data_IF_513909332232
#
_entry.id   IF_513909332232
#
_cell.length_a   1.000
_cell.length_b   1.000
_cell.length_c   1.000
_cell.angle_alpha   90.00
_cell.angle_beta   90.00
_cell.angle_gamma   90.00
#
_symmetry.space_group_name_H-M   'P 1'
#
loop_
_entity.id
_entity.type
_entity.pdbx_description
1 polymer ?
#
# COMPACT_ATOMS: atom_id res chain seq x y z
N UNK A 1 -20.24 -14.14 0.37
CA UNK A 1 -19.27 -14.74 -0.64
C UNK A 1 -17.70 -13.52 -0.71
N UNK A 2 -17.92 -12.55 -0.03
CA UNK A 2 -16.66 -11.39 0.01
C UNK A 2 -15.79 -12.74 0.53
N UNK A 3 -16.17 -12.77 2.03
CA UNK A 3 -14.85 -13.82 3.07
C UNK A 3 -14.54 -14.54 2.05
N UNK A 4 -15.02 -15.90 1.23
CA UNK A 4 -14.90 -16.99 0.85
C UNK A 4 -13.75 -16.15 -0.55
N UNK A 5 -14.48 -15.12 -1.09
CA UNK A 5 -13.25 -14.68 -1.83
C UNK A 5 -12.18 -14.45 -1.58
N UNK A 6 -11.99 -13.88 -0.18
CA UNK A 6 -10.47 -13.29 0.21
C UNK A 6 -9.89 -14.69 0.85
N UNK A 7 -10.63 -15.41 1.44
CA UNK A 7 -10.27 -17.07 1.83
C UNK A 7 -9.75 -17.52 0.95
N UNK A 8 -10.13 -17.52 -0.15
CA UNK A 8 -9.31 -17.96 -1.16
C UNK A 8 -8.35 -17.47 -2.38
N UNK A 9 -7.90 -16.58 -1.96
CA UNK A 9 -7.11 -15.63 -2.58
C UNK A 9 -5.92 -16.18 -1.61
N UNK A 10 -5.83 -15.79 -0.18
CA UNK A 10 -5.08 -15.94 1.02
C UNK A 10 -5.04 -17.27 0.50
N UNK A 11 -5.35 -18.42 0.37
CA UNK A 11 -4.78 -19.83 0.44
C UNK A 11 -3.98 -20.08 -0.89
N UNK A 12 -4.24 -19.47 -2.55
CA UNK A 12 -4.08 -19.52 -3.16
C UNK A 12 -2.66 -19.20 -3.41
N UNK A 13 -2.80 -17.96 -2.95
CA UNK A 13 -1.14 -17.50 -2.24
C UNK A 13 -0.39 -17.89 -1.69
N UNK A 14 -0.76 -18.66 -0.43
CA UNK A 14 -0.04 -19.32 -0.03
C UNK A 14 0.78 -20.68 -0.25
N UNK A 15 -0.26 -21.02 -1.26
CA UNK A 15 0.40 -22.42 -2.04
C UNK A 15 1.24 -21.85 -3.07
N UNK A 16 1.20 -20.62 -4.16
CA UNK A 16 2.19 -20.20 -4.93
C UNK A 16 3.18 -20.04 -4.14
N UNK A 17 3.40 -19.49 -2.79
CA UNK A 17 4.66 -18.83 -2.19
C UNK A 17 5.04 -20.40 -1.79
N UNK A 18 4.36 -21.56 -1.36
CA UNK A 18 4.92 -23.15 -0.79
C UNK A 18 5.84 -23.61 -2.10
N UNK A 19 5.00 -23.53 -2.92
CA UNK A 19 5.43 -23.80 -4.09
C UNK A 19 6.28 -23.74 -4.85
N UNK A 20 6.87 -21.90 -5.21
CA UNK A 20 7.53 -21.14 -6.15
C UNK A 20 8.64 -20.37 -5.52
N UNK A 21 7.85 -20.29 -3.85
CA UNK A 21 8.99 -18.93 -3.24
C UNK A 21 10.41 -19.73 -2.93
N UNK A 22 10.88 -20.74 -2.47
CA UNK A 22 12.25 -21.10 -2.42
C UNK A 22 13.22 -21.40 -3.84
N UNK A 23 12.16 -22.07 -4.90
CA UNK A 23 12.99 -21.81 -6.10
C UNK A 23 12.71 -20.35 -7.15
N UNK A 24 12.23 -19.83 -6.82
CA UNK A 24 12.38 -18.50 -6.80
C UNK A 24 13.85 -17.59 -6.43
N UNK A 25 13.82 -17.62 -5.08
CA UNK A 25 14.72 -16.99 -4.04
C UNK A 25 16.19 -17.59 -4.91
N UNK A 26 16.51 -19.53 -5.10
CA UNK A 26 17.46 -19.42 -5.41
C UNK A 26 17.87 -19.15 -7.00
N UNK A 27 17.21 -18.45 -7.68
CA UNK A 27 17.70 -17.94 -8.61
C UNK A 27 17.21 -16.80 -9.21
N UNK A 28 16.86 -15.85 -8.38
CA UNK A 28 17.24 -14.11 -8.47
C UNK A 28 18.16 -13.57 -7.75
N UNK A 29 18.54 -13.26 -8.46
CA UNK A 29 19.85 -11.97 -7.28
C UNK A 29 19.05 -11.09 -6.49
N UNK A 30 19.36 -11.35 -5.37
CA UNK A 30 18.95 -10.12 -4.29
C UNK A 30 18.94 -9.15 -4.56
N UNK A 31 19.92 -8.68 -5.36
CA UNK A 31 19.95 -7.27 -6.22
C UNK A 31 18.59 -7.04 -6.73
N UNK A 32 19.01 -7.83 -7.48
CA UNK A 32 17.79 -7.82 -8.69
C UNK A 32 16.37 -7.49 -8.23
N UNK A 33 16.15 -8.31 -7.47
CA UNK A 33 15.04 -8.30 -6.48
C UNK A 33 14.76 -7.31 -5.76
N UNK A 34 15.55 -6.51 -5.11
CA UNK A 34 15.70 -5.14 -3.94
C UNK A 34 15.31 -3.98 -5.08
N UNK A 35 16.28 -4.19 -6.48
CA UNK A 35 15.65 -3.14 -7.15
C UNK A 35 14.77 -3.04 -7.89
N UNK A 36 13.76 -4.09 -8.13
CA UNK A 36 12.24 -4.47 -8.71
C UNK A 36 11.77 -4.19 -7.82
N UNK A 37 11.48 -4.40 -6.61
CA UNK A 37 10.53 -4.37 -5.64
C UNK A 37 10.34 -2.75 -5.56
N UNK A 38 12.10 -2.03 -4.68
CA UNK A 38 12.03 -1.20 -4.74
C UNK A 38 11.91 -0.01 -5.66
N UNK A 39 11.69 -0.01 -6.62
CA UNK A 39 11.35 0.89 -7.72
C UNK A 39 10.03 0.62 -8.15
N UNK A 40 8.98 -0.12 -8.13
CA UNK A 40 7.75 -0.58 -8.01
C UNK A 40 6.90 0.06 -6.75
N UNK A 41 7.78 0.32 -5.85
CA UNK A 41 7.23 1.09 -4.55
C UNK A 41 7.17 2.53 -4.83
N UNK A 42 8.82 2.60 -5.36
CA UNK A 42 8.31 4.14 -5.80
C UNK A 42 7.95 4.85 -6.95
N UNK A 43 7.43 4.16 -7.56
CA UNK A 43 6.29 4.36 -9.06
C UNK A 43 5.26 4.51 -8.35
N UNK A 44 4.51 3.20 -7.46
CA UNK A 44 2.78 3.49 -6.61
C UNK A 44 3.05 4.67 -5.63
N UNK A 45 4.03 4.58 -4.94
CA UNK A 45 4.08 5.47 -3.88
C UNK A 45 4.13 6.78 -4.27
N UNK A 46 5.27 6.81 -5.10
CA UNK A 46 4.95 8.52 -5.56
C UNK A 46 4.20 8.93 -6.34
N UNK A 47 3.04 8.23 -7.00
CA UNK A 47 2.20 8.49 -7.80
C UNK A 47 0.99 9.10 -6.03
N UNK A 48 0.71 7.79 -5.82
CA UNK A 48 -0.39 8.34 -4.10
C UNK A 48 0.11 9.69 -3.47
N UNK A 49 1.49 9.61 -3.12
CA UNK A 49 1.77 10.42 -2.42
C UNK A 49 1.97 12.17 -3.64
N UNK A 50 1.99 12.19 -4.43
CA UNK A 50 1.64 13.27 -5.62
C UNK A 50 0.87 13.60 -5.59
N UNK A 51 -0.72 12.44 -6.05
CA UNK A 51 -2.03 12.95 -5.42
C UNK A 51 -2.55 13.76 -4.53
N UNK A 52 -1.85 12.77 -3.17
CA UNK A 52 -2.27 13.66 -1.96
C UNK A 52 -1.70 14.87 -1.55
N UNK A 53 -0.63 15.10 -2.12
CA UNK A 53 0.37 16.29 -1.91
C UNK A 53 -0.52 17.54 -2.74
N UNK A 54 -1.18 17.17 -4.04
CA UNK A 54 -1.72 17.95 -4.96
C UNK A 54 -3.03 18.24 -4.61
N UNK A 55 -3.82 17.24 -3.74
CA UNK A 55 -5.30 17.60 -2.85
C UNK A 55 -4.95 18.17 -1.63
N UNK A 56 -3.83 18.24 -1.11
CA UNK A 56 -3.64 18.99 0.40
C UNK A 56 -3.46 20.22 -0.09
N UNK A 57 -2.72 20.67 -1.16
CA UNK A 57 -2.57 21.98 -1.74
C UNK A 57 -3.44 22.70 -2.24
N UNK A 58 -4.95 22.13 -2.56
CA UNK A 58 -5.70 22.84 -3.13
C UNK A 58 -5.80 22.49 -4.49
N UNK A 59 -4.95 22.05 -5.19
CA UNK A 59 -4.94 21.92 -6.69
C UNK A 59 -5.55 21.06 -7.40
N UNK A 60 -5.77 19.73 -6.88
CA UNK A 60 -7.31 19.24 -7.20
C UNK A 60 -8.17 18.83 -6.18
N UNK A 61 -9.56 19.34 -6.55
CA UNK A 61 -10.45 18.50 -5.74
C UNK A 61 -10.38 17.13 -4.88
N UNK A 62 -10.88 17.25 -4.40
CA UNK A 62 -11.06 16.34 -2.99
C UNK A 62 -12.04 15.41 -3.73
N UNK A 63 -11.99 13.89 -4.00
CA UNK A 63 -12.80 13.44 -4.33
C UNK A 63 -13.81 13.18 -3.48
N UNK A 64 -14.99 13.19 -3.87
CA UNK A 64 -16.46 13.09 -2.89
C UNK A 64 -16.36 11.65 -3.19
N UNK A 65 -16.24 11.10 -1.71
CA UNK A 65 -16.06 9.34 -1.93
C UNK A 65 -17.24 8.76 -1.10
N UNK A 66 -18.44 9.69 -0.73
CA UNK A 66 -19.92 9.45 -0.48
C UNK A 66 -20.18 8.83 -2.09
N UNK A 67 -20.26 10.12 -2.87
CA UNK A 67 -20.53 9.95 -3.98
C UNK A 67 -19.95 8.38 -5.08
N UNK A 68 -18.97 8.41 -5.21
CA UNK A 68 -18.07 7.26 -5.47
C UNK A 68 -18.76 6.02 -4.99
N UNK A 69 -18.70 5.93 -3.27
CA UNK A 69 -18.95 4.27 -2.38
C UNK A 69 -20.03 4.13 -3.11
N UNK A 70 -21.00 5.58 -3.31
CA UNK A 70 -22.74 5.36 -3.44
C UNK A 70 -22.89 4.68 -5.03
N UNK A 71 -22.51 5.17 -5.62
CA UNK A 71 -22.35 4.40 -7.21
C UNK A 71 -22.05 3.09 -7.26
N UNK A 72 -21.10 2.74 -6.40
CA UNK A 72 -20.14 1.47 -6.49
C UNK A 72 -21.60 0.49 -5.08
N UNK A 73 -21.92 1.02 -4.16
CA UNK A 73 -23.03 0.07 -3.41
C UNK A 73 -24.49 0.11 -4.25
N UNK A 74 -24.42 1.24 -5.32
CA UNK A 74 -25.89 0.90 -5.66
C UNK A 74 -25.26 0.34 -7.14
N UNK A 75 -24.17 -0.17 -7.87
CA UNK A 75 -23.70 -0.99 -8.65
C UNK A 75 -24.21 -2.34 -8.32
N UNK A 76 -23.09 -2.58 -7.04
CA UNK A 76 -22.80 -3.93 -6.44
C UNK A 76 -24.57 -4.26 -6.02
N UNK A 77 -25.49 -3.22 -5.45
CA UNK A 77 -26.86 -3.74 -5.00
C UNK A 77 -27.69 -4.10 -6.68
N UNK A 78 -27.44 -3.54 -7.67
CA UNK A 78 -28.24 -4.10 -8.89
C UNK A 78 -27.71 -5.37 -8.87
N UNK A 79 -26.63 -6.03 -8.69
CA UNK A 79 -25.97 -7.32 -8.99
C UNK A 79 -26.73 -8.02 -7.90
N UNK A 80 -26.52 -7.93 -6.71
CA UNK A 80 -27.04 -8.50 -5.42
C UNK A 80 -28.60 -9.17 -5.36
N UNK A 81 -29.27 -8.39 -6.45
CA UNK A 81 -30.73 -8.65 -6.55
C UNK A 81 -31.12 -9.98 -7.42
N UNK A 82 -30.18 -10.14 -7.68
CA UNK A 82 -29.86 -12.07 -8.27
C UNK A 82 -29.67 -12.85 -7.66
N UNK A 83 -31.09 -13.90 -7.74
CA UNK A 83 -30.79 -15.11 -6.23
C UNK A 83 -29.64 -15.68 -6.77
N UNK A 84 -28.83 -15.77 -5.47
CA UNK A 84 -27.38 -16.99 -6.22
C UNK A 84 -26.29 -16.16 -5.45
N UNK A 85 -25.21 -17.18 -4.95
CA UNK A 85 -23.74 -16.38 -4.99
C UNK A 85 -23.37 -15.38 -5.48
N UNK A 86 -23.38 -14.04 -4.74
CA UNK A 86 -22.37 -12.81 -5.04
C UNK A 86 -21.34 -13.45 -5.64
N UNK A 87 -21.11 -13.17 -6.86
CA UNK A 87 -19.59 -13.53 -7.62
C UNK A 87 -19.35 -12.17 -7.42
N UNK A 88 -19.68 -10.98 -8.10
CA UNK A 88 -19.08 -9.92 -7.68
C UNK A 88 -18.45 -9.29 -6.18
N UNK A 89 -18.77 -9.59 -5.15
CA UNK A 89 -18.36 -9.70 -4.12
C UNK A 89 -17.26 -10.07 -3.40
N UNK A 90 -17.35 -12.35 -4.26
CA UNK A 90 -16.24 -12.40 -4.77
C UNK A 90 -14.95 -12.42 -5.06
N UNK A 91 -15.58 -11.72 -6.28
CA UNK A 91 -14.20 -11.36 -7.56
C UNK A 91 -13.19 -9.86 -6.57
N UNK A 92 -14.12 -8.92 -6.64
CA UNK A 92 -14.01 -8.18 -5.78
C UNK A 92 -12.68 -7.98 -4.38
N UNK A 93 -13.03 -8.71 -3.95
CA UNK A 93 -12.59 -9.41 -2.25
C UNK A 93 -11.70 -10.02 -2.45
N UNK A 94 -11.75 -11.33 -3.15
CA UNK A 94 -10.57 -12.14 -4.07
C UNK A 94 -9.24 -11.34 -4.08
N UNK A 95 -9.55 -10.31 -5.61
CA UNK A 95 -8.78 -9.88 -6.07
C UNK A 95 -7.92 -8.44 -5.13
N UNK A 96 -8.51 -8.02 -4.61
CA UNK A 96 -8.36 -6.76 -3.69
C UNK A 96 -7.40 -7.83 -2.46
N UNK A 97 -7.87 -9.07 -2.16
CA UNK A 97 -6.90 -9.59 -0.92
C UNK A 97 -5.50 -10.38 -1.66
N UNK A 98 -5.69 -10.70 -2.84
CA UNK A 98 -4.77 -10.92 -3.77
C UNK A 98 -3.59 -10.30 -3.80
N UNK A 99 -3.86 -9.23 -4.48
CA UNK A 99 -3.08 -7.84 -4.77
C UNK A 99 -1.95 -7.41 -3.28
N UNK A 100 -3.00 -6.99 -2.24
CA UNK A 100 -2.21 -6.94 -1.12
C UNK A 100 -1.22 -7.82 -0.48
N UNK A 101 -2.17 -9.22 -0.95
CA UNK A 101 -0.81 -10.59 0.03
C UNK A 101 0.23 -10.50 -1.23
N UNK A 102 0.18 -10.18 -2.55
CA UNK A 102 1.37 -10.43 -3.27
C UNK A 102 2.73 -9.13 -2.93
N UNK A 103 2.08 -8.15 -2.45
CA UNK A 103 2.77 -7.42 -1.96
C UNK A 103 3.79 -8.15 -0.33
N UNK A 104 2.44 -7.95 0.33
CA UNK A 104 3.54 -8.74 1.61
C UNK A 104 3.78 -10.13 1.39
N UNK A 105 3.52 -10.81 0.41
CA UNK A 105 4.69 -11.51 0.13
C UNK A 105 6.13 -11.30 -0.43
N UNK A 106 6.19 -10.52 -1.06
CA UNK A 106 7.24 -10.15 -1.59
C UNK A 106 7.86 -9.26 -0.65
N UNK A 107 7.31 -8.45 0.70
CA UNK A 107 7.98 -7.79 1.76
C UNK A 107 8.68 -9.09 2.50
N UNK A 108 8.35 -10.48 3.05
CA UNK A 108 8.45 -11.50 3.65
C UNK A 108 9.58 -11.78 2.86
N UNK A 109 9.09 -12.32 1.83
CA UNK A 109 10.55 -12.60 0.87
C UNK A 109 11.61 -12.27 0.72
N UNK A 110 12.15 -10.96 0.42
CA UNK A 110 13.01 -9.88 0.51
C UNK A 110 13.29 -9.87 1.76
N UNK A 111 12.83 -9.87 3.06
CA UNK A 111 13.36 -9.96 4.12
C UNK A 111 13.99 -10.94 4.70
N UNK A 112 13.64 -12.20 3.93
CA UNK A 112 13.77 -13.42 4.62
C UNK A 112 15.37 -13.56 3.69
N UNK A 113 15.13 -13.20 2.56
CA UNK A 113 16.75 -13.40 2.11
C UNK A 113 17.34 -12.58 2.24
N UNK A 114 17.43 -11.25 2.85
CA UNK A 114 18.37 -10.50 3.59
C UNK A 114 18.84 -10.88 4.94
N UNK A 115 18.05 -11.26 5.63
CA UNK A 115 18.20 -11.64 6.98
C UNK A 115 18.57 -13.27 7.14
N UNK A 116 18.85 -13.99 6.05
CA UNK A 116 19.08 -15.07 6.15
C UNK A 116 17.84 -16.46 7.05
N UNK A 117 16.82 -16.19 6.57
CA UNK A 117 15.50 -16.71 7.54
C UNK A 117 14.24 -16.49 7.19
N UNK A 118 13.76 -17.17 6.73
CA UNK A 118 12.06 -16.43 6.61
C UNK A 118 11.19 -17.06 7.79
N UNK A 119 12.08 -17.57 8.77
CA UNK A 119 11.13 -17.44 10.11
C UNK A 119 10.33 -16.60 10.73
N UNK A 120 11.53 -15.58 11.01
CA UNK A 120 11.28 -14.12 11.62
C UNK A 120 10.15 -12.99 10.81
N UNK A 121 10.49 -13.09 9.23
CA UNK A 121 9.61 -12.24 8.77
C UNK A 121 8.19 -12.98 8.55
N UNK A 122 8.14 -14.16 8.52
CA UNK A 122 6.37 -14.65 8.14
C UNK A 122 6.01 -14.88 9.20
N UNK A 123 6.72 -14.54 11.00
CA UNK A 123 5.96 -14.47 12.40
C UNK A 123 5.53 -12.84 12.38
N UNK A 124 6.67 -12.54 11.46
CA UNK A 124 6.09 -10.34 11.91
C UNK A 124 5.69 -10.44 10.86
N UNK A 125 5.01 -11.00 9.66
CA UNK A 125 3.42 -10.91 8.79
C UNK A 125 2.53 -11.54 9.73
N UNK A 126 2.37 -12.27 9.93
CA UNK A 126 1.18 -13.43 10.66
C UNK A 126 0.42 -12.37 11.78
N UNK A 127 1.74 -12.06 12.70
CA UNK A 127 1.23 -11.12 13.65
C UNK A 127 1.03 -9.73 13.44
N UNK A 128 1.55 -8.82 12.65
CA UNK A 128 0.73 -7.76 11.78
C UNK A 128 -0.56 -8.38 11.17
N UNK A 129 -0.41 -9.27 10.16
CA UNK A 129 -2.24 -9.58 10.06
C UNK A 129 -3.18 -9.73 10.89
N UNK A 130 -2.97 -10.34 12.40
CA UNK A 130 -3.71 -10.35 13.52
C UNK A 130 -4.30 -8.90 14.16
N UNK A 131 -2.64 -8.38 14.31
CA UNK A 131 -2.23 -6.74 14.94
C UNK A 131 -3.58 -6.40 14.01
N UNK A 132 -3.37 -6.10 12.62
CA UNK A 132 -4.22 -5.52 11.38
C UNK A 132 -5.92 -5.61 11.50
N UNK A 133 -6.35 -7.33 11.78
CA UNK A 133 -7.23 -7.92 11.97
C UNK A 133 -8.11 -7.22 13.37
N UNK A 134 -7.28 -7.59 13.95
CA UNK A 134 -7.87 -6.65 15.72
C UNK A 134 -8.24 -5.44 15.78
N UNK A 135 -7.30 -4.80 14.89
CA UNK A 135 -7.48 -3.29 15.12
C UNK A 135 -8.66 -2.92 14.33
N UNK A 136 -8.59 -3.15 12.81
CA UNK A 136 -9.39 -3.25 11.94
C UNK A 136 -10.96 -3.35 12.34
N UNK A 137 -11.39 -4.58 13.43
CA UNK A 137 -12.81 -4.87 13.92
C UNK A 137 -13.07 -3.69 15.13
N UNK A 138 -12.15 -3.49 15.87
CA UNK A 138 -11.91 -2.18 16.92
C UNK A 138 -12.19 -1.17 16.55
N UNK A 139 -11.70 -0.60 15.53
CA UNK A 139 -11.14 1.04 14.82
C UNK A 139 -12.37 0.85 13.92
N UNK A 140 -13.23 0.25 13.01
CA UNK A 140 -14.14 0.31 12.27
C UNK A 140 -14.60 1.43 11.94
N UNK A 141 -15.13 2.17 13.24
CA UNK A 141 -16.16 3.28 13.16
C UNK A 141 -14.70 4.52 13.18
N UNK A 142 -13.95 4.45 14.02
CA UNK A 142 -13.34 6.08 13.81
C UNK A 142 -12.40 6.13 12.41
N UNK A 143 -12.10 4.35 11.53
CA UNK A 143 -11.34 4.20 10.82
C UNK A 143 -12.75 5.11 9.50
N UNK A 144 -13.56 4.57 9.45
CA UNK A 144 -14.46 5.72 8.43
C UNK A 144 -14.79 7.16 8.41
N UNK A 145 -14.16 7.57 9.76
CA UNK A 145 -13.77 9.15 9.68
C UNK A 145 -13.13 9.65 9.64
N UNK A 146 -11.72 9.07 8.98
CA UNK A 146 -10.14 9.29 8.22
C UNK A 146 -10.64 9.91 7.18
N UNK A 147 -10.00 10.98 6.84
CA UNK A 147 -10.40 11.14 5.20
C UNK A 147 -9.42 10.26 4.04
N UNK A 148 -9.89 9.48 3.10
CA UNK A 148 -9.06 9.25 2.51
C UNK A 148 -7.45 9.71 1.81
N UNK A 149 -8.02 11.05 1.38
CA UNK A 149 -6.18 11.93 0.97
C UNK A 149 -5.16 11.64 2.28
N UNK A 150 -5.51 11.76 3.76
CA UNK A 150 -4.67 11.40 5.30
C UNK A 150 -4.02 10.18 5.02
N UNK A 151 -5.02 9.00 4.43
CA UNK A 151 -4.62 7.39 4.38
C UNK A 151 -3.56 7.57 3.08
N UNK A 152 -3.94 8.12 1.77
CA UNK A 152 -3.02 8.28 0.83
C UNK A 152 -1.57 8.71 0.84
N UNK A 153 -1.88 9.80 1.97
CA UNK A 153 -0.50 10.37 2.19
C UNK A 153 0.34 9.76 2.99
N UNK A 154 -0.53 9.12 3.78
CA UNK A 154 0.34 8.01 4.91
C UNK A 154 1.10 7.38 4.45
N UNK A 155 -0.05 6.63 3.44
CA UNK A 155 0.73 4.76 2.67
C UNK A 155 1.55 5.27 1.25
N UNK A 156 1.55 6.68 0.81
CA UNK A 156 2.68 6.94 -0.25
C UNK A 156 3.49 7.39 0.59
N UNK A 157 4.05 7.94 1.62
CA UNK A 157 4.96 8.51 2.22
C UNK A 157 5.91 7.27 2.67
N UNK A 158 5.65 5.89 3.24
CA UNK A 158 6.04 4.88 3.59
C UNK A 158 6.22 4.05 2.68
N UNK A 159 5.37 3.81 1.51
CA UNK A 159 5.61 3.27 0.28
C UNK A 159 6.85 3.98 -0.90
N UNK A 160 7.24 5.57 -0.48
CA UNK A 160 8.21 5.47 -0.70
C UNK A 160 9.33 5.60 0.13
N UNK A 161 9.33 5.85 0.87
CA UNK A 161 10.22 5.85 2.02
C UNK A 161 10.61 3.99 1.25
N UNK A 162 10.28 3.07 1.65
CA UNK A 162 10.51 1.76 1.47
C UNK A 162 11.23 1.55 0.20
N UNK A 163 10.82 2.53 -0.83
CA UNK A 163 10.80 2.27 -2.11
C UNK A 163 12.19 3.06 -2.34
N UNK A 164 13.18 3.96 -1.80
CA UNK A 164 14.11 4.64 -1.56
C UNK A 164 15.11 3.56 -1.37
N UNK A 165 14.42 2.98 0.80
CA UNK A 165 15.74 2.36 1.33
C UNK A 165 16.08 1.07 0.37
N UNK A 166 14.71 0.06 -0.54
CA UNK A 166 15.43 -0.75 -0.85
C UNK A 166 16.21 -0.55 -2.50
N UNK A 167 15.76 0.24 -3.38
CA UNK A 167 16.47 0.73 -4.42
C UNK A 167 17.87 0.76 -4.11
N UNK A 168 17.89 1.66 -3.32
CA UNK A 168 19.47 2.12 -2.91
C UNK A 168 20.24 0.83 -2.29
N UNK A 169 19.94 0.43 -1.59
CA UNK A 169 20.21 -1.55 -1.28
C UNK A 169 20.72 -2.13 -2.22
N UNK A 170 19.75 -2.24 -3.19
CA UNK A 170 19.86 -2.99 -4.04
C UNK A 170 20.73 -2.12 -5.54
N UNK A 171 21.04 -1.23 -5.30
CA UNK A 171 22.57 -0.46 -5.59
C UNK A 171 23.46 -0.87 -5.20
N UNK A 172 23.62 -1.09 -3.66
CA UNK A 172 24.93 -1.46 -3.45
C UNK A 172 25.09 -0.42 -2.16
N UNK A 173 24.10 0.35 -1.68
CA UNK A 173 24.04 1.19 -1.33
C UNK A 173 23.76 0.86 0.29
N UNK A 174 24.83 0.69 1.17
CA UNK A 174 25.01 0.18 2.83
C UNK A 174 24.37 1.36 3.59
N UNK A 175 23.45 1.13 4.06
CA UNK A 175 22.90 2.33 5.39
C UNK A 175 23.32 2.05 7.03
N UNK A 176 23.92 3.36 6.68
CA UNK A 176 24.42 3.40 8.42
C UNK A 176 22.54 3.21 9.33
N UNK A 177 23.17 2.32 10.23
CA UNK A 177 22.52 1.81 10.87
C UNK A 177 21.14 0.84 10.68
N UNK A 178 21.67 0.23 9.70
CA UNK A 178 20.63 -0.78 8.91
C UNK A 178 18.88 -0.15 8.71
N UNK A 179 18.37 -1.32 9.08
CA UNK A 179 16.89 -0.99 9.07
C UNK A 179 16.36 0.38 10.15
N UNK A 180 17.37 0.93 10.85
CA UNK A 180 16.85 2.15 11.64
C UNK A 180 17.16 3.39 10.59
N UNK A 181 17.56 3.02 9.34
CA UNK A 181 17.66 4.01 8.06
C UNK A 181 15.90 4.67 7.32
N UNK A 182 15.16 3.44 7.70
CA UNK A 182 13.30 3.90 7.18
C UNK A 182 13.36 5.08 7.93
N UNK A 183 13.69 4.76 9.43
CA UNK A 183 13.13 5.86 10.43
C UNK A 183 13.40 7.50 9.92
N UNK A 184 14.24 7.74 9.45
CA UNK A 184 14.89 9.04 9.14
C UNK A 184 14.60 9.44 7.73
N UNK A 185 14.56 8.25 6.45
CA UNK A 185 14.03 8.21 5.35
C UNK A 185 12.56 8.66 5.47
N UNK A 186 11.47 8.04 6.09
CA UNK A 186 10.50 8.50 6.44
C UNK A 186 10.35 9.70 6.53
N UNK A 187 10.85 10.43 7.67
CA UNK A 187 10.93 11.80 8.43
C UNK A 187 11.39 12.49 7.16
N UNK A 188 12.47 12.92 6.40
CA UNK A 188 12.95 13.64 5.53
C UNK A 188 11.99 13.27 4.09
N UNK A 189 10.95 11.78 3.81
CA UNK A 189 9.84 11.73 2.98
C UNK A 189 8.70 13.06 3.15
N UNK A 190 8.16 12.83 4.92
CA UNK A 190 7.72 13.34 5.36
C UNK A 190 7.86 15.25 5.19
N UNK A 191 8.93 15.38 5.58
CA UNK A 191 9.02 17.09 5.31
C UNK A 191 9.42 18.08 4.10
N UNK A 192 9.94 16.87 3.45
CA UNK A 192 10.08 16.98 1.57
C UNK A 192 8.95 17.22 1.45
N UNK A 193 7.54 16.29 1.70
CA UNK A 193 6.55 16.08 1.46
C UNK A 193 5.27 17.37 1.54
N UNK A 194 5.79 18.13 2.85
CA UNK A 194 5.09 18.89 3.72
C UNK A 194 5.46 20.22 3.18
N UNK A 195 6.41 20.19 3.42
CA UNK A 195 7.63 21.39 2.13
C UNK A 195 6.88 21.99 1.04
N UNK A 196 6.83 20.98 0.06
CA UNK A 196 6.32 20.30 -1.51
C UNK A 196 5.36 21.34 -1.37
N UNK A 197 3.96 20.61 0.18
CA UNK A 197 2.33 20.78 0.00
C UNK A 197 2.51 22.55 -0.10
N UNK A 198 3.40 22.93 1.12
CA UNK A 198 3.39 24.91 1.29
C UNK A 198 4.04 25.27 0.21
N UNK A 199 4.70 24.96 -0.39
CA UNK A 199 5.77 25.90 -1.36
C UNK A 199 4.58 25.82 -2.68
N UNK A 200 3.59 24.66 -3.33
CA UNK A 200 2.32 24.56 -4.03
C UNK A 200 1.17 25.59 -3.77
N UNK A 201 0.74 25.57 -2.36
CA UNK A 201 0.29 26.61 -1.94
C UNK A 201 0.41 27.94 -2.18
N UNK A 202 1.75 28.34 -1.83
CA UNK A 202 2.13 29.85 -1.76
C UNK A 202 2.57 30.11 -3.57
N UNK A 203 2.42 29.04 -4.70
CA UNK A 203 2.72 29.51 -5.92
C UNK A 203 1.45 29.49 -6.65
N UNK A 204 0.35 29.30 -6.09
CA UNK A 204 -0.81 29.53 -6.50
C UNK A 204 -1.39 30.84 -7.09
N UNK A 205 -1.58 31.55 -8.17
CA UNK A 205 -2.01 32.92 -8.51
C UNK A 205 -3.28 33.08 -7.65
N UNK A 206 -3.45 34.23 -6.89
CA UNK A 206 -4.47 34.92 -6.59
C UNK A 206 -6.00 35.34 -7.14
N UNK A 207 -5.74 34.97 -8.38
CA UNK A 207 -7.38 35.16 -9.53
C UNK A 207 -7.90 33.74 -9.39
N UNK A 208 -7.09 32.72 -9.50
CA UNK A 208 -8.14 31.64 -9.26
C UNK A 208 -8.69 31.36 -7.56
N UNK A 209 -7.98 32.02 -6.82
CA UNK A 209 -8.56 31.92 -5.16
C UNK A 209 -10.01 32.88 -5.23
N UNK A 210 -10.06 33.52 -6.41
CA UNK A 210 -11.58 34.43 -6.61
C UNK A 210 -12.34 33.75 -6.93
N UNK A 211 -12.29 32.88 -8.31
CA UNK A 211 -13.11 31.88 -8.90
C UNK A 211 -13.69 31.37 -8.12
N UNK A 212 -13.45 30.51 -6.86
CA UNK A 212 -13.90 29.29 -6.03
C UNK A 212 -14.74 30.10 -4.73
#
# INVERSE_FOLDING_TARGET
>A
AALAGAATATVALAALLIAFGPGLLERVDERVLLLVIGTLLLLFGGRWLRKAMLRSAGLIAKHDESAAFTEEVDALGRTRRARGFDWAGFAVSGKGVFLEGVEVAFIVLTLGATSGGYAAPTFGAGAALLLVAAAGTALRRPLTRIPENTLKYAVGAMLVTFGVYWTAEGLGVEWTGGAAALGYLLAATLALSWLSVRWLRRSEPADLAASR
#
